data_IF_355369665769
#
_entry.id   IF_355369665769
#
_cell.length_a   1.000
_cell.length_b   1.000
_cell.length_c   1.000
_cell.angle_alpha   90.00
_cell.angle_beta   90.00
_cell.angle_gamma   90.00
#
_symmetry.space_group_name_H-M   'P 1'
#
loop_
_entity.id
_entity.type
_entity.pdbx_description
1 polymer ?
#
# COMPACT_ATOMS: atom_id res chain seq x y z
N UNK A 1 -2.61 1.22 14.71
CA UNK A 1 -1.74 1.79 15.75
C UNK A 1 -1.99 0.96 16.97
N UNK A 2 -0.97 1.63 18.08
CA UNK A 2 -1.42 1.60 19.67
C UNK A 2 -2.79 2.67 19.68
N UNK A 3 -2.91 2.51 21.05
CA UNK A 3 -3.47 3.73 22.09
C UNK A 3 -2.35 4.44 22.37
N UNK A 4 -2.22 5.67 22.55
CA UNK A 4 -1.58 6.72 23.48
C UNK A 4 -2.11 7.64 23.68
N UNK A 5 -1.94 7.98 25.33
CA UNK A 5 -2.65 8.94 26.38
C UNK A 5 -2.14 9.80 25.67
N UNK A 6 -2.88 11.09 25.64
CA UNK A 6 -2.58 12.41 25.00
C UNK A 6 -3.93 13.54 26.20
N UNK A 7 -3.44 14.44 26.86
CA UNK A 7 -4.06 15.36 27.84
C UNK A 7 -4.97 16.40 26.93
N UNK A 8 -6.19 16.05 27.62
CA UNK A 8 -6.73 16.86 27.18
C UNK A 8 -8.11 16.46 25.99
N UNK A 9 -7.88 15.06 25.69
CA UNK A 9 -8.89 14.27 25.04
C UNK A 9 -9.59 13.68 25.77
N UNK A 10 -10.99 13.05 25.15
CA UNK A 10 -12.29 12.65 26.06
C UNK A 10 -11.47 11.33 26.35
N UNK A 11 -10.22 10.31 26.15
CA UNK A 11 -9.93 9.25 26.30
C UNK A 11 -8.47 9.45 27.37
N UNK A 12 -8.10 10.50 27.84
CA UNK A 12 -7.12 10.69 28.60
C UNK A 12 -7.74 10.41 30.28
N UNK A 13 -9.10 10.41 30.95
CA UNK A 13 -10.20 10.26 31.75
C UNK A 13 -10.11 8.76 32.15
N UNK A 14 -10.03 7.81 30.97
CA UNK A 14 -10.43 6.31 30.92
C UNK A 14 -9.04 5.40 31.53
N UNK A 15 -9.76 4.36 32.29
CA UNK A 15 -8.80 3.74 32.61
C UNK A 15 -8.16 3.10 31.80
N UNK A 16 -5.86 2.57 31.88
CA UNK A 16 -5.50 2.13 30.72
C UNK A 16 -4.57 1.13 31.23
N UNK A 17 -5.29 -0.18 31.76
CA UNK A 17 -4.75 -0.83 32.29
C UNK A 17 -4.20 -2.00 31.39
N UNK A 18 -3.49 -2.29 30.23
CA UNK A 18 -3.23 -2.60 28.77
C UNK A 18 -1.75 -2.00 28.95
N UNK A 19 -0.90 -3.31 29.26
CA UNK A 19 0.77 -2.96 29.32
C UNK A 19 0.97 -2.67 27.22
N UNK A 20 2.01 -1.40 27.42
CA UNK A 20 2.18 -1.80 26.39
C UNK A 20 2.88 -2.61 25.43
N UNK A 21 3.32 -3.62 26.01
CA UNK A 21 4.00 -4.87 24.98
C UNK A 21 2.45 -5.84 24.81
N UNK A 22 1.73 -5.93 25.25
CA UNK A 22 0.43 -6.42 25.03
C UNK A 22 -0.70 -5.52 23.56
N UNK A 23 0.12 -4.18 23.70
CA UNK A 23 -0.72 -3.17 22.65
C UNK A 23 -0.15 -3.69 21.61
N UNK A 24 1.41 -3.70 21.51
CA UNK A 24 2.05 -3.80 20.48
C UNK A 24 2.05 -5.34 19.97
N UNK A 25 2.47 -6.39 20.61
CA UNK A 25 1.28 -7.68 20.16
C UNK A 25 0.03 -7.68 19.81
N UNK A 26 -0.92 -7.08 19.98
CA UNK A 26 -2.05 -7.38 19.36
C UNK A 26 -2.08 -6.01 18.01
N UNK A 27 -1.41 -5.34 17.79
CA UNK A 27 -0.89 -4.10 16.90
C UNK A 27 -0.31 -4.71 15.85
N UNK A 28 0.61 -5.90 15.99
CA UNK A 28 1.47 -6.63 15.37
C UNK A 28 0.55 -7.99 14.39
N UNK A 29 -0.25 -8.61 15.66
CA UNK A 29 -1.42 -9.79 14.95
C UNK A 29 -2.46 -9.28 13.90
N UNK A 30 -3.20 -7.91 14.36
CA UNK A 30 -3.97 -7.00 13.29
C UNK A 30 -2.83 -7.08 11.93
N UNK A 31 -1.99 -6.45 12.02
CA UNK A 31 -0.76 -5.94 10.95
C UNK A 31 -0.22 -7.03 10.08
N UNK A 32 -0.31 -8.33 10.43
CA UNK A 32 0.35 -9.65 9.67
C UNK A 32 -1.49 -10.00 9.23
N UNK A 33 -2.20 -10.33 10.04
CA UNK A 33 -3.83 -10.84 9.41
C UNK A 33 -4.13 -9.65 7.91
N UNK A 34 -3.67 -8.17 7.99
CA UNK A 34 -3.91 -7.19 6.93
C UNK A 34 -3.30 -7.16 6.19
N UNK A 35 -1.84 -7.80 6.25
CA UNK A 35 -0.84 -8.26 5.11
C UNK A 35 -1.66 -9.17 4.24
N UNK A 36 -2.16 -10.30 4.71
CA UNK A 36 -2.48 -11.34 3.77
C UNK A 36 -3.77 -11.07 3.35
N UNK A 37 -4.24 -9.76 3.87
CA UNK A 37 -5.56 -9.59 3.02
C UNK A 37 -5.41 -8.74 1.91
N UNK A 38 -4.40 -7.94 2.31
CA UNK A 38 -3.89 -6.63 1.38
C UNK A 38 -3.04 -7.72 0.17
N UNK A 39 -2.30 -8.79 0.49
CA UNK A 39 -1.52 -9.53 -0.51
C UNK A 39 -2.65 -10.19 -1.35
N UNK A 40 -3.98 -10.89 -1.19
CA UNK A 40 -4.82 -11.42 -1.70
C UNK A 40 -5.55 -10.67 -2.43
N UNK A 41 -5.57 -9.41 -2.52
CA UNK A 41 -6.63 -8.52 -2.57
C UNK A 41 -5.16 -7.98 -4.11
N UNK A 42 -3.96 -7.59 -3.60
CA UNK A 42 -3.07 -7.58 -4.74
C UNK A 42 -2.86 -8.73 -5.75
N UNK A 43 -2.33 -9.96 -5.46
CA UNK A 43 -2.52 -11.32 -6.05
C UNK A 43 -3.83 -10.94 -7.01
N UNK A 44 -4.70 -10.69 -7.02
CA UNK A 44 -6.40 -10.47 -7.69
C UNK A 44 -5.99 -10.07 -9.24
N UNK A 45 -5.35 -8.59 -9.06
CA UNK A 45 -4.65 -8.44 -10.14
C UNK A 45 -3.53 -8.78 -11.14
N UNK A 46 -3.35 -9.99 -10.55
CA UNK A 46 -2.05 -10.95 -11.74
C UNK A 46 -2.86 -11.57 -12.86
N UNK A 47 -2.47 -11.09 -13.99
CA UNK A 47 -2.62 -11.16 -15.47
C UNK A 47 -3.38 -10.12 -15.83
N UNK A 48 -3.86 -9.53 -15.01
CA UNK A 48 -5.10 -7.84 -15.65
C UNK A 48 -4.12 -6.89 -15.96
N UNK A 49 -4.64 -6.12 -17.05
CA UNK A 49 -4.19 -4.97 -17.30
C UNK A 49 -5.01 -3.78 -16.52
N UNK A 50 -3.96 -2.94 -15.63
CA UNK A 50 -4.77 -1.71 -14.86
C UNK A 50 -4.03 -0.41 -15.56
N UNK A 51 -5.24 0.52 -15.78
CA UNK A 51 -4.69 2.00 -15.66
C UNK A 51 -3.95 2.25 -14.48
N UNK A 52 -2.68 2.95 -14.34
CA UNK A 52 -1.72 3.49 -13.91
C UNK A 52 -1.57 4.87 -14.04
N UNK A 53 -1.68 5.82 -13.01
CA UNK A 53 -0.89 7.42 -13.00
C UNK A 53 0.36 7.31 -12.71
N UNK A 54 1.52 7.64 -13.86
CA UNK A 54 3.00 7.75 -13.40
C UNK A 54 3.26 8.96 -12.77
N UNK A 55 3.90 8.70 -11.59
CA UNK A 55 4.52 9.76 -10.71
C UNK A 55 5.64 9.78 -10.81
N UNK A 56 6.43 8.88 -10.92
CA UNK A 56 8.12 8.69 -11.20
C UNK A 56 8.72 8.07 -12.48
N UNK A 57 9.60 8.55 -12.84
CA UNK A 57 10.22 7.34 -14.29
C UNK A 57 11.83 7.73 -14.20
N UNK A 58 12.47 6.76 -14.20
CA UNK A 58 14.31 6.93 -14.09
C UNK A 58 14.18 5.58 -14.45
N UNK A 59 15.88 5.43 -15.39
CA UNK A 59 16.25 4.30 -15.56
C UNK A 59 14.84 2.82 -16.00
N UNK A 60 14.39 3.48 -16.82
CA UNK A 60 13.21 2.67 -17.62
C UNK A 60 12.60 1.65 -16.54
N UNK A 61 12.09 2.52 -14.96
CA UNK A 61 11.73 1.28 -13.75
C UNK A 61 10.45 3.03 -13.51
N UNK A 62 9.43 2.70 -13.84
CA UNK A 62 8.51 3.70 -13.46
C UNK A 62 7.74 3.23 -11.89
N UNK A 63 7.18 4.49 -11.29
CA UNK A 63 6.82 4.16 -9.93
C UNK A 63 5.51 5.24 -10.13
N UNK A 64 3.65 4.49 -10.23
CA UNK A 64 3.14 5.39 -10.27
C UNK A 64 2.05 4.48 -8.79
N UNK A 65 0.45 4.63 -9.74
CA UNK A 65 -0.78 4.56 -8.79
C UNK A 65 -1.67 4.21 -9.57
N UNK A 66 -2.74 3.24 -8.90
CA UNK A 66 -3.81 3.19 -9.74
C UNK A 66 -4.95 3.75 -9.25
N UNK A 67 -5.98 4.01 -9.72
CA UNK A 67 -7.43 4.90 -9.10
C UNK A 67 -7.74 4.57 -7.37
N UNK A 68 -7.61 3.85 -6.98
CA UNK A 68 -7.97 2.93 -5.68
C UNK A 68 -6.65 3.51 -4.79
N UNK A 69 -5.13 4.34 -4.94
CA UNK A 69 -4.11 4.30 -4.18
C UNK A 69 -4.14 6.00 -4.05
N UNK A 70 -3.57 6.70 -2.82
CA UNK A 70 -3.53 8.21 -2.18
C UNK A 70 -1.69 8.07 -2.71
N UNK A 71 -1.39 9.17 -3.23
CA UNK A 71 0.04 9.41 -3.15
C UNK A 71 0.56 9.07 -1.53
N UNK A 72 2.20 8.45 -1.89
CA UNK A 72 2.52 8.41 -0.16
C UNK A 72 2.09 7.46 0.87
N UNK A 73 1.05 7.41 0.33
CA UNK A 73 0.24 6.30 1.79
C UNK A 73 -0.25 4.80 1.62
N UNK A 74 -1.02 4.87 0.46
CA UNK A 74 -1.17 3.34 -0.48
C UNK A 74 -0.30 2.66 -1.03
N UNK A 75 -0.75 1.53 -1.70
CA UNK A 75 0.30 0.74 -2.90
C UNK A 75 0.56 1.40 -3.96
N UNK A 76 1.89 1.17 -4.31
CA UNK A 76 2.28 1.32 -5.71
C UNK A 76 2.46 0.48 -6.72
N UNK A 77 2.43 1.32 -7.84
CA UNK A 77 2.88 0.25 -9.20
C UNK A 77 4.27 0.58 -9.38
N UNK A 78 4.66 -0.23 -9.23
CA UNK A 78 6.24 -0.94 -10.33
C UNK A 78 6.26 -1.19 -11.51
N UNK A 79 6.97 0.12 -11.95
CA UNK A 79 6.27 -0.32 -13.89
C UNK A 79 8.08 -0.20 -14.49
N UNK A 80 7.99 -1.79 -15.17
CA UNK A 80 9.32 -2.32 -15.47
C UNK A 80 9.11 -2.01 -17.01
N UNK A 81 9.32 -0.96 -17.10
CA UNK A 81 9.56 -0.11 -18.78
C UNK A 81 9.62 1.42 -18.73
N UNK A 82 9.75 1.87 -19.84
CA UNK A 82 9.88 3.14 -20.10
C UNK A 82 8.43 4.29 -20.00
N UNK A 83 8.46 4.50 -19.21
CA UNK A 83 7.28 5.84 -18.89
C UNK A 83 7.29 7.39 -18.99
N UNK A 84 6.04 7.88 -19.23
CA UNK A 84 6.59 9.02 -18.44
C UNK A 84 5.69 9.84 -17.21
N UNK A 85 6.72 10.69 -16.92
CA UNK A 85 5.44 10.84 -15.53
C UNK A 85 4.59 12.05 -15.85
N UNK A 86 3.65 12.24 -15.56
CA UNK A 86 2.34 12.11 -15.57
C UNK A 86 1.51 12.10 -16.27
N UNK A 87 1.72 10.80 -17.23
CA UNK A 87 0.57 10.13 -18.07
C UNK A 87 0.08 8.96 -16.97
N UNK A 88 -0.86 8.56 -18.08
CA UNK A 88 -1.49 7.14 -18.17
C UNK A 88 -1.11 6.22 -18.59
N UNK A 89 -0.72 5.13 -17.94
CA UNK A 89 -0.46 3.88 -18.77
C UNK A 89 -1.27 2.53 -18.36
N UNK A 90 -1.42 1.88 -19.70
CA UNK A 90 -1.77 0.92 -18.90
C UNK A 90 -0.82 0.00 -18.73
N UNK A 91 -1.11 -1.16 -17.48
CA UNK A 91 0.56 -1.95 -17.16
C UNK A 91 -0.44 -3.34 -16.92
N UNK A 92 0.29 -4.41 -17.39
CA UNK A 92 0.21 -5.64 -17.24
C UNK A 92 0.82 -6.70 -16.22
N UNK A 93 -0.05 -6.66 -15.13
CA UNK A 93 0.42 -7.11 -13.88
C UNK A 93 1.04 -8.25 -13.89
N UNK A 94 2.39 -8.59 -13.40
CA UNK A 94 2.81 -9.77 -13.75
C UNK A 94 3.18 -10.61 -12.00
N UNK A 95 3.19 -9.78 -10.96
CA UNK A 95 3.67 -9.54 -9.51
C UNK A 95 3.20 -8.81 -8.46
N UNK A 96 3.11 -9.04 -7.41
CA UNK A 96 2.42 -8.11 -6.59
C UNK A 96 3.06 -8.70 -4.66
N UNK A 97 3.31 -8.03 -4.11
CA UNK A 97 3.15 -8.35 -2.76
C UNK A 97 2.01 -7.33 -1.73
N UNK A 98 2.53 -7.53 -0.74
CA UNK A 98 1.14 -6.83 0.20
C UNK A 98 0.94 -5.24 0.24
N UNK A 99 2.10 -4.46 -0.17
CA UNK A 99 1.92 -2.89 -0.47
C UNK A 99 2.33 -2.55 -1.94
N UNK A 100 2.46 -3.45 -2.90
CA UNK A 100 2.93 -2.92 -4.60
C UNK A 100 2.59 -4.24 -5.40
N UNK A 101 2.08 -3.28 -6.70
CA UNK A 101 1.55 -4.15 -7.61
C UNK A 101 3.19 -4.41 -8.63
N UNK A 102 3.55 -5.16 -9.71
CA UNK A 102 4.64 -4.88 -10.70
C UNK A 102 4.17 -5.77 -11.76
N UNK A 103 4.64 -4.87 -13.06
CA UNK A 103 4.33 -4.89 -13.88
C UNK A 103 5.23 -4.22 -15.29
N UNK A 104 4.23 -4.74 -16.43
CA UNK A 104 4.91 -4.08 -17.68
C UNK A 104 4.30 -3.16 -18.58
N UNK A 105 4.16 -1.68 -19.17
CA UNK A 105 3.65 -1.23 -19.86
C UNK A 105 3.00 -1.95 -20.91
N UNK A 106 1.62 -1.94 -21.45
CA UNK A 106 0.77 -2.38 -22.51
C UNK A 106 0.69 -1.35 -24.16
N UNK A 107 0.94 -2.14 -24.95
CA UNK A 107 0.61 -0.62 -26.20
C UNK A 107 -0.48 -0.75 -26.40
#
# INVERSE_FOLDING_TARGET
>A
FTYSEEEGTSAAGLDDDIPQEIKDDRKNQIIELQHDISLDRNESFIGKEIRVLVDQSENNIGVGRTEYDSPEIDNIVKIEGKVSKGEFVNIAVNSANEYELIGKPVD
#
